data_IF_354070773664
#
_entry.id   IF_354070773664
#
_cell.length_a   1.000
_cell.length_b   1.000
_cell.length_c   1.000
_cell.angle_alpha   90.00
_cell.angle_beta   90.00
_cell.angle_gamma   90.00
#
_symmetry.space_group_name_H-M   'P 1'
#
loop_
_entity.id
_entity.type
_entity.pdbx_description
1 polymer ?
#
# COMPACT_ATOMS: atom_id res chain seq x y z
N UNK A 1 0.14 -14.99 -7.73
CA UNK A 1 1.13 -16.38 -8.34
C UNK A 1 2.65 -16.48 -7.77
N UNK A 2 3.21 -15.41 -7.63
CA UNK A 2 5.24 -15.32 -7.03
C UNK A 2 4.94 -16.44 -6.18
N UNK A 3 4.26 -16.01 -5.07
CA UNK A 3 4.21 -16.39 -3.73
C UNK A 3 3.94 -18.33 -4.11
N UNK A 4 3.24 -18.55 -4.57
CA UNK A 4 2.68 -19.84 -4.58
C UNK A 4 3.56 -20.36 -5.66
N UNK A 5 4.80 -19.88 -6.26
CA UNK A 5 5.77 -20.28 -6.79
C UNK A 5 6.99 -20.52 -6.01
N UNK A 6 7.29 -19.98 -5.12
CA UNK A 6 8.58 -19.38 -4.11
C UNK A 6 8.30 -20.18 -2.93
N UNK A 7 7.22 -20.42 -2.54
CA UNK A 7 6.65 -21.26 -0.94
C UNK A 7 6.61 -22.40 -1.03
N UNK A 8 7.05 -23.60 -0.31
CA UNK A 8 6.62 -24.50 -0.57
C UNK A 8 4.92 -24.95 0.70
N UNK A 9 3.83 -24.14 -0.13
CA UNK A 9 2.72 -24.29 0.65
C UNK A 9 1.80 -24.70 -0.39
N UNK A 10 1.25 -25.44 -0.05
CA UNK A 10 -0.80 -25.71 -0.76
C UNK A 10 -1.47 -24.45 -1.12
N UNK A 11 -1.86 -24.66 -2.19
CA UNK A 11 -1.78 -23.23 -3.83
C UNK A 11 -3.41 -22.77 -2.76
N UNK A 12 -4.12 -23.57 -2.02
CA UNK A 12 -4.92 -23.52 -1.36
C UNK A 12 -4.70 -22.65 0.00
N UNK A 13 -3.80 -22.59 0.60
CA UNK A 13 -3.13 -21.97 1.81
C UNK A 13 -2.56 -20.62 1.48
N UNK A 14 -2.97 -19.94 0.55
CA UNK A 14 -2.51 -18.44 0.15
C UNK A 14 -3.72 -18.33 -0.30
N UNK A 15 -4.24 -17.25 0.08
CA UNK A 15 -5.70 -16.54 -0.63
C UNK A 15 -5.55 -15.20 -0.83
N UNK A 16 -6.34 -14.91 -1.41
CA UNK A 16 -6.74 -13.49 -2.20
C UNK A 16 -8.20 -12.99 -2.08
N UNK A 17 -7.78 -11.53 -0.77
CA UNK A 17 -8.74 -10.87 -0.38
C UNK A 17 -9.08 -9.26 -1.18
N UNK A 18 -9.60 -9.18 -2.22
CA UNK A 18 -10.07 -8.15 -2.89
C UNK A 18 -11.40 -7.59 -2.65
N UNK A 19 -11.86 -6.69 -3.43
CA UNK A 19 -13.29 -6.42 -3.63
C UNK A 19 -14.18 -7.20 -4.79
N UNK A 20 -13.30 -7.75 -5.04
CA UNK A 20 -14.02 -9.05 -5.95
C UNK A 20 -14.47 -10.50 -5.53
N UNK A 21 -13.92 -10.69 -4.31
CA UNK A 21 -14.35 -11.85 -3.67
C UNK A 21 -15.34 -11.32 -2.69
N UNK A 22 -16.68 -12.28 -2.62
CA UNK A 22 -17.44 -11.67 -1.75
C UNK A 22 -17.00 -11.90 -0.01
N UNK A 23 -17.73 -10.95 0.84
CA UNK A 23 -17.07 -11.45 2.26
C UNK A 23 -17.43 -12.83 2.63
N UNK A 24 -18.33 -13.34 2.83
CA UNK A 24 -18.25 -14.60 3.25
C UNK A 24 -17.65 -15.77 2.76
N UNK A 25 -16.80 -15.70 1.40
CA UNK A 25 -16.02 -16.56 1.09
C UNK A 25 -15.03 -16.09 1.58
N UNK A 26 -14.91 -14.58 1.82
CA UNK A 26 -13.68 -14.41 2.10
C UNK A 26 -13.31 -15.00 4.02
N UNK A 27 -14.15 -14.86 4.55
CA UNK A 27 -14.81 -15.24 6.08
C UNK A 27 -14.31 -17.07 6.44
N UNK A 28 -14.77 -17.57 4.86
CA UNK A 28 -14.45 -19.26 5.15
C UNK A 28 -12.92 -19.82 5.02
N UNK A 29 -12.44 -18.84 3.75
CA UNK A 29 -10.96 -18.70 3.53
C UNK A 29 -10.10 -18.34 4.46
N UNK A 30 -10.79 -17.51 5.15
CA UNK A 30 -9.95 -16.91 6.75
C UNK A 30 -9.66 -17.95 7.51
N UNK A 31 -10.30 -19.72 7.78
CA UNK A 31 -10.12 -20.14 8.91
C UNK A 31 -8.39 -21.17 8.25
N UNK A 32 -8.59 -21.65 7.05
CA UNK A 32 -7.68 -22.37 6.43
C UNK A 32 -6.63 -21.46 6.09
N UNK A 33 -6.33 -20.51 5.67
CA UNK A 33 -5.11 -19.71 5.00
C UNK A 33 -4.22 -20.10 5.81
N UNK A 34 -2.99 -19.66 5.18
CA UNK A 34 -2.22 -19.30 6.22
C UNK A 34 -1.49 -18.15 5.75
N UNK A 35 -1.40 -17.82 4.41
CA UNK A 35 -1.30 -16.27 3.88
C UNK A 35 -2.53 -15.88 3.08
N UNK A 36 -2.42 -14.73 3.53
CA UNK A 36 -3.43 -13.92 3.14
C UNK A 36 -2.84 -12.24 2.39
N UNK A 37 -2.74 -12.41 1.48
CA UNK A 37 -2.81 -11.06 0.40
C UNK A 37 -4.12 -9.98 -0.06
N UNK A 38 -4.27 -9.06 0.80
CA UNK A 38 -5.60 -8.51 0.27
C UNK A 38 -5.30 -7.02 0.30
N UNK A 39 -6.50 -6.04 -0.66
CA UNK A 39 -6.38 -4.79 -0.32
C UNK A 39 -6.77 -4.68 1.20
N UNK A 40 -5.91 -3.32 1.68
CA UNK A 40 -6.11 -2.70 2.97
C UNK A 40 -7.67 -2.54 3.42
N UNK A 41 -8.32 -1.78 2.52
CA UNK A 41 -9.72 -1.67 2.49
C UNK A 41 -10.42 -2.91 2.81
N UNK A 42 -10.51 -3.89 1.95
CA UNK A 42 -11.18 -5.19 2.38
C UNK A 42 -10.64 -6.05 4.09
N UNK A 43 -9.49 -6.05 3.64
CA UNK A 43 -9.30 -6.58 5.45
C UNK A 43 -9.61 -5.81 6.38
N UNK A 44 -9.59 -4.66 6.09
CA UNK A 44 -10.67 -3.50 7.49
C UNK A 44 -11.77 -3.53 7.45
N UNK A 45 -12.66 -4.05 5.75
CA UNK A 45 -14.10 -3.75 6.12
C UNK A 45 -14.89 -5.60 7.28
N UNK A 46 -13.95 -6.28 6.90
CA UNK A 46 -13.94 -7.21 7.32
C UNK A 46 -13.64 -7.86 8.73
N UNK A 47 -12.89 -7.02 8.90
CA UNK A 47 -12.64 -6.92 10.68
C UNK A 47 -13.53 -6.35 11.39
N UNK A 48 -14.21 -5.17 10.61
CA UNK A 48 -14.89 -4.49 11.06
C UNK A 48 -16.46 -4.99 11.65
N UNK A 49 -16.62 -5.82 9.79
CA UNK A 49 -17.35 -6.55 10.17
C UNK A 49 -17.44 -7.74 11.05
N UNK A 50 -16.71 -8.21 11.38
CA UNK A 50 -16.28 -9.65 12.69
C UNK A 50 -16.13 -10.35 11.71
N UNK A 51 -15.99 -10.21 10.22
CA UNK A 51 -15.92 -11.51 9.61
C UNK A 51 -14.37 -12.50 10.02
N UNK A 52 -13.17 -11.97 9.93
CA UNK A 52 -11.90 -11.88 10.28
C UNK A 52 -11.61 -11.49 11.69
N UNK A 53 -10.36 -12.52 12.33
CA UNK A 53 -10.25 -11.98 13.87
C UNK A 53 -8.42 -11.68 13.47
N UNK A 54 -8.09 -10.40 13.92
CA UNK A 54 -6.48 -10.10 13.61
C UNK A 54 -5.49 -10.82 14.76
N UNK A 55 -6.68 -11.54 16.18
CA UNK A 55 -5.83 -12.09 17.12
C UNK A 55 -5.27 -13.41 16.68
N UNK A 56 -5.63 -13.93 15.05
CA UNK A 56 -4.89 -15.40 14.95
C UNK A 56 -3.79 -14.65 13.45
N UNK A 57 -3.53 -13.47 13.50
CA UNK A 57 -2.47 -13.14 12.38
C UNK A 57 -0.99 -13.41 13.63
N UNK A 58 -0.30 -13.84 13.01
CA UNK A 58 1.10 -13.41 13.60
C UNK A 58 2.26 -12.48 13.15
N UNK A 59 2.03 -12.24 11.91
CA UNK A 59 2.13 -11.19 10.81
C UNK A 59 2.22 -10.57 10.29
N UNK A 60 1.78 -8.87 10.05
CA UNK A 60 1.46 -7.48 9.57
C UNK A 60 2.36 -7.52 8.65
N UNK A 61 2.10 -7.51 7.39
CA UNK A 61 2.81 -7.27 6.31
C UNK A 61 2.42 -6.00 5.30
N UNK A 62 2.88 -5.28 5.40
CA UNK A 62 2.45 -3.54 5.16
C UNK A 62 3.25 -3.18 4.06
N UNK A 63 2.43 -3.33 2.47
CA UNK A 63 3.42 -3.19 1.49
C UNK A 63 3.24 -1.59 1.11
N UNK A 64 3.91 -1.02 0.20
CA UNK A 64 4.10 0.46 -0.18
C UNK A 64 3.26 1.32 1.10
N UNK A 65 4.04 1.13 2.45
CA UNK A 65 4.03 1.76 3.50
C UNK A 65 3.94 2.95 3.95
N UNK A 66 4.64 4.02 2.70
CA UNK A 66 4.63 5.66 2.20
C UNK A 66 3.07 5.80 2.69
N UNK A 67 1.74 4.91 1.99
CA UNK A 67 0.70 5.00 2.69
C UNK A 67 0.17 5.74 3.67
N UNK A 68 0.58 4.91 4.90
CA UNK A 68 0.20 4.50 5.97
C UNK A 68 0.15 6.31 6.79
N UNK A 69 -0.39 7.11 6.32
CA UNK A 69 -0.79 8.56 6.94
C UNK A 69 -1.85 8.83 6.70
N UNK A 70 -2.15 10.09 7.79
CA UNK A 70 -3.62 10.15 8.12
C UNK A 70 -4.66 8.85 8.67
N UNK A 71 -5.87 9.06 7.67
CA UNK A 71 -6.80 8.07 8.01
C UNK A 71 -6.78 6.94 6.79
N UNK A 72 -5.80 6.42 6.18
CA UNK A 72 -5.58 5.47 5.90
C UNK A 72 -5.66 4.00 5.89
N UNK A 73 -6.40 3.16 5.53
CA UNK A 73 -7.03 1.87 6.42
C UNK A 73 -5.76 1.17 6.69
N UNK A 74 -4.35 1.33 6.29
CA UNK A 74 -3.14 1.00 7.44
C UNK A 74 -3.08 1.32 8.63
N UNK A 75 -3.49 2.37 8.96
CA UNK A 75 -3.15 3.36 9.98
C UNK A 75 -3.89 2.43 10.85
N UNK A 76 -5.49 2.16 10.66
CA UNK A 76 -6.60 1.62 11.27
C UNK A 76 -6.20 0.13 11.89
N UNK A 77 -6.01 -0.51 10.84
CA UNK A 77 -5.29 -2.14 10.74
C UNK A 77 -4.14 -1.97 11.57
N UNK A 78 -2.93 -1.55 11.52
CA UNK A 78 -2.14 -1.45 12.45
C UNK A 78 -2.63 -1.52 13.57
N UNK A 79 -3.32 -0.19 14.03
CA UNK A 79 -4.09 0.22 15.68
C UNK A 79 -4.65 -1.39 16.13
N UNK A 80 -6.10 -1.86 15.15
CA UNK A 80 -6.19 -2.90 15.72
C UNK A 80 -5.26 -4.23 15.92
N UNK A 81 -4.30 -4.38 14.76
CA UNK A 81 -3.75 -5.89 15.07
C UNK A 81 -2.54 -5.47 15.89
N UNK A 82 -2.17 -4.49 16.68
CA UNK A 82 -1.58 -4.39 17.76
C UNK A 82 -2.15 -4.45 19.20
N UNK A 83 -3.47 -3.78 19.32
CA UNK A 83 -4.46 -4.55 20.41
C UNK A 83 -4.89 -5.84 20.30
N UNK A 84 -4.80 -6.21 19.27
CA UNK A 84 -5.82 -8.07 19.40
C UNK A 84 -4.78 -8.83 19.11
N UNK A 85 -3.70 -8.75 18.22
CA UNK A 85 -2.73 -9.87 18.41
C UNK A 85 -1.96 -10.19 19.79
N UNK A 86 -2.16 -11.48 19.96
CA UNK A 86 -0.99 -12.01 20.83
C UNK A 86 0.85 -11.81 20.92
N UNK A 87 0.74 -11.35 19.78
CA UNK A 87 2.32 -11.15 19.33
C UNK A 87 2.23 -10.28 18.62
N UNK A 88 2.16 -9.10 18.65
CA UNK A 88 2.07 -8.40 17.46
C UNK A 88 3.08 -8.03 17.13
N UNK A 89 3.84 -7.86 15.22
CA UNK A 89 4.86 -7.99 14.46
C UNK A 89 4.13 -7.60 13.37
N UNK A 90 4.83 -6.39 12.75
CA UNK A 90 4.42 -5.26 11.75
C UNK A 90 6.13 -5.55 11.37
N UNK A 91 5.64 -5.66 9.62
CA UNK A 91 6.95 -5.53 8.54
C UNK A 91 6.55 -4.83 7.44
N UNK A 92 6.67 -3.31 7.46
CA UNK A 92 6.41 -2.56 6.57
C UNK A 92 7.87 -2.42 5.44
N UNK A 93 7.00 -2.44 4.30
CA UNK A 93 8.25 -1.95 3.01
C UNK A 93 7.41 -1.25 2.25
N UNK A 94 8.93 -0.42 1.78
CA UNK A 94 8.31 0.45 0.66
C UNK A 94 9.87 0.65 -0.47
N UNK A 95 9.59 1.07 -1.31
CA UNK A 95 10.76 1.53 -2.56
C UNK A 95 10.96 3.50 -2.53
N UNK A 96 9.48 4.01 -1.72
CA UNK A 96 9.41 5.08 -2.03
C UNK A 96 9.17 6.13 -0.82
N UNK A 97 10.01 5.85 0.55
CA UNK A 97 9.87 6.23 1.88
C UNK A 97 9.48 7.86 1.52
N UNK A 98 10.02 8.58 0.37
CA UNK A 98 9.96 10.49 0.23
C UNK A 98 11.76 10.87 1.05
N UNK A 99 11.51 11.98 1.28
CA UNK A 99 12.83 12.35 2.00
C UNK A 99 12.22 13.84 3.07
N UNK A 100 11.19 13.77 3.11
CA UNK A 100 10.69 14.17 4.10
C UNK A 100 10.40 13.47 5.53
N UNK A 101 11.50 14.03 6.52
CA UNK A 101 11.86 13.39 7.61
C UNK A 101 10.60 12.65 8.61
N UNK A 102 9.47 13.99 9.03
CA UNK A 102 8.06 14.32 9.45
C UNK A 102 7.39 12.74 9.01
N UNK A 103 7.02 13.36 7.79
CA UNK A 103 6.33 11.66 7.28
C UNK A 103 7.01 10.79 7.10
N UNK A 104 8.18 10.50 7.24
CA UNK A 104 8.47 8.82 7.42
C UNK A 104 8.51 8.73 8.97
N UNK A 105 8.24 9.40 10.14
CA UNK A 105 8.52 9.63 11.50
C UNK A 105 6.70 9.11 11.84
N UNK A 106 6.19 10.29 11.00
CA UNK A 106 4.68 9.74 11.05
C UNK A 106 4.21 8.29 10.82
N UNK A 107 4.68 7.78 9.61
CA UNK A 107 4.33 6.29 8.70
C UNK A 107 5.14 5.36 10.34
N UNK A 108 5.70 5.54 10.83
CA UNK A 108 6.52 5.04 11.87
C UNK A 108 5.66 4.62 13.00
N UNK A 109 5.10 5.91 13.28
CA UNK A 109 4.39 5.84 14.62
C UNK A 109 3.05 5.47 14.25
N UNK A 110 2.46 5.72 13.31
CA UNK A 110 1.31 4.98 12.37
C UNK A 110 0.98 3.37 12.31
N UNK A 111 2.42 2.50 12.34
CA UNK A 111 2.63 1.47 11.90
C UNK A 111 3.40 0.76 12.86
N UNK A 112 3.65 1.50 14.12
CA UNK A 112 4.10 0.80 15.42
C UNK A 112 5.81 0.12 14.79
N UNK A 113 6.46 0.77 14.36
CA UNK A 113 7.77 0.44 13.76
C UNK A 113 8.90 0.81 14.83
N UNK A 114 9.49 0.04 15.26
CA UNK A 114 10.89 0.08 16.45
C UNK A 114 11.79 0.35 15.36
N UNK A 115 12.21 -0.26 14.55
CA UNK A 115 13.80 -0.68 13.58
C UNK A 115 13.37 0.11 12.25
N UNK A 116 14.12 0.93 11.62
CA UNK A 116 14.05 1.21 9.96
C UNK A 116 15.66 0.91 9.32
N UNK A 117 15.55 -0.15 8.64
CA UNK A 117 16.33 -0.52 7.42
C UNK A 117 16.41 0.27 6.23
N UNK A 118 17.45 0.94 5.69
CA UNK A 118 17.52 1.31 4.43
C UNK A 118 18.48 0.64 3.50
N UNK A 119 17.87 0.15 2.40
CA UNK A 119 18.83 -0.05 1.84
C UNK A 119 18.94 0.50 0.17
N UNK A 120 19.65 0.85 -0.67
CA UNK A 120 20.11 1.65 -1.79
C UNK A 120 20.49 0.87 -2.83
N UNK A 121 21.03 1.57 -4.15
CA UNK A 121 21.12 0.68 -5.05
C UNK A 121 22.62 0.10 -4.89
N UNK A 122 23.26 0.98 -4.36
CA UNK A 122 24.81 0.72 -4.19
C UNK A 122 25.18 -0.71 -3.30
N UNK A 123 24.17 -1.06 -2.56
CA UNK A 123 24.41 -1.79 -1.50
C UNK A 123 24.75 -3.24 -2.22
N UNK A 124 25.13 -3.87 -2.16
CA UNK A 124 26.11 -5.16 -2.26
C UNK A 124 24.97 -6.36 -2.50
N UNK A 125 23.83 -6.48 -2.38
CA UNK A 125 22.78 -7.25 -1.83
C UNK A 125 21.74 -6.70 -2.89
N UNK A 126 21.61 -5.31 -2.96
CA UNK A 126 20.65 -4.88 -3.78
C UNK A 126 21.47 -4.78 -5.52
N UNK A 127 22.07 -4.54 -5.59
CA UNK A 127 23.48 -3.83 -6.89
C UNK A 127 23.19 -4.82 -7.93
N UNK A 128 22.88 -6.29 -7.65
CA UNK A 128 23.09 -7.23 -8.70
C UNK A 128 21.27 -7.72 -9.34
N UNK A 129 20.46 -6.88 -8.95
CA UNK A 129 19.02 -6.79 -9.39
C UNK A 129 18.93 -5.20 -9.67
N UNK A 130 19.73 -4.48 -9.49
CA UNK A 130 19.64 -3.10 -10.39
C UNK A 130 19.80 -3.14 -11.97
N UNK A 131 18.82 -3.36 -13.11
CA UNK A 131 19.08 -2.68 -14.45
C UNK A 131 19.64 -1.19 -14.42
N UNK A 132 20.83 -1.32 -15.44
CA UNK A 132 21.18 0.15 -15.57
C UNK A 132 20.06 0.89 -16.56
N UNK A 133 19.53 1.46 -16.23
CA UNK A 133 18.53 2.56 -17.28
C UNK A 133 19.47 3.56 -17.96
N UNK A 134 19.30 4.00 -19.35
CA UNK A 134 19.60 4.64 -19.76
C UNK A 134 18.42 5.33 -20.31
N UNK A 135 18.21 6.54 -19.86
CA UNK A 135 17.55 7.54 -20.08
C UNK A 135 17.66 8.61 -21.14
N UNK A 136 16.98 8.39 -21.91
CA UNK A 136 16.96 9.62 -23.33
C UNK A 136 15.89 10.15 -23.56
N UNK A 137 15.92 11.65 -22.72
CA UNK A 137 15.19 12.40 -22.99
C UNK A 137 15.04 12.85 -24.48
N UNK A 138 13.64 13.10 -25.00
CA UNK A 138 13.30 13.61 -26.26
C UNK A 138 12.29 14.86 -25.65
N UNK A 139 12.30 15.59 -26.39
CA UNK A 139 11.65 17.08 -26.54
C UNK A 139 10.87 17.65 -27.31
N UNK A 140 9.15 17.24 -27.22
CA UNK A 140 8.16 16.98 -28.31
C UNK A 140 7.72 18.28 -28.08
N UNK A 141 7.66 18.72 -29.12
CA UNK A 141 6.41 19.87 -29.27
C UNK A 141 4.53 19.98 -28.95
N UNK A 142 4.58 20.40 -27.85
CA UNK A 142 2.83 20.16 -27.71
C UNK A 142 1.87 20.31 -28.60
N UNK A 143 0.98 19.41 -29.12
CA UNK A 143 0.46 20.15 -30.63
C UNK A 143 -0.94 20.75 -29.84
N UNK A 144 -1.26 21.90 -31.12
CA UNK A 144 -2.33 23.01 -30.88
C UNK A 144 -3.21 22.75 -30.47
N UNK A 145 -3.63 21.68 -30.77
CA UNK A 145 -5.01 20.89 -30.52
C UNK A 145 -4.76 20.92 -29.16
N UNK A 146 -4.15 20.07 -28.25
CA UNK A 146 -3.61 20.11 -26.93
C UNK A 146 -3.70 21.20 -26.11
N UNK A 147 -2.84 22.63 -26.57
CA UNK A 147 -3.04 24.00 -26.13
C UNK A 147 -4.09 24.46 -26.02
N UNK A 148 -5.17 24.23 -26.88
CA UNK A 148 -6.26 24.71 -27.08
C UNK A 148 -7.62 24.41 -25.98
N UNK A 149 -6.91 22.82 -25.72
CA UNK A 149 -8.14 22.19 -24.69
C UNK A 149 -7.05 22.35 -23.40
N UNK A 150 -6.01 22.90 -23.08
CA UNK A 150 -5.54 23.24 -21.75
C UNK A 150 -5.72 24.07 -21.35
N UNK A 151 -6.09 25.49 -22.27
CA UNK A 151 -6.76 27.23 -22.20
C UNK A 151 -7.97 26.76 -21.83
N UNK A 152 -8.67 25.65 -22.49
CA UNK A 152 -9.50 25.89 -21.77
C UNK A 152 -10.09 24.91 -20.45
N UNK A 153 -9.45 24.37 -20.10
CA UNK A 153 -9.50 23.52 -19.53
C UNK A 153 -8.97 24.81 -17.69
N UNK A 154 -8.18 25.50 -17.86
CA UNK A 154 -7.42 26.24 -17.34
C UNK A 154 -8.61 27.59 -17.01
N UNK A 155 -9.24 28.14 -18.04
CA UNK A 155 -10.39 29.34 -18.28
C UNK A 155 -11.28 28.61 -17.54
N UNK A 156 -11.67 27.29 -17.84
CA UNK A 156 -13.29 26.81 -16.57
C UNK A 156 -12.84 26.66 -14.73
N UNK A 157 -11.86 26.12 -14.73
CA UNK A 157 -10.96 26.01 -13.41
C UNK A 157 -11.38 27.21 -13.02
N UNK A 158 -10.53 28.55 -13.43
CA UNK A 158 -10.80 29.58 -13.00
C UNK A 158 -11.27 30.21 -12.55
N UNK A 159 -12.41 30.12 -13.89
CA UNK A 159 -13.87 30.27 -13.48
C UNK A 159 -14.50 30.12 -12.08
N UNK A 160 -14.57 28.61 -12.46
CA UNK A 160 -14.94 27.94 -10.60
C UNK A 160 -14.36 28.24 -9.71
N UNK A 161 -13.31 28.69 -9.53
CA UNK A 161 -12.63 29.03 -8.16
C UNK A 161 -12.91 29.94 -7.82
N UNK A 162 -13.27 31.57 -8.73
CA UNK A 162 -13.90 32.63 -8.35
C UNK A 162 -15.62 32.69 -8.23
N UNK A 163 -15.73 31.22 -8.44
CA UNK A 163 -16.99 31.43 -8.09
C UNK A 163 -17.24 30.58 -6.17
N UNK A 164 -16.66 30.11 -6.10
CA UNK A 164 -16.30 29.60 -4.89
C UNK A 164 -15.40 30.67 -3.86
N UNK A 165 -14.83 31.30 -4.38
CA UNK A 165 -14.68 32.98 -3.58
C UNK A 165 -15.45 33.58 -2.83
N UNK A 166 -16.53 33.47 -3.81
CA UNK A 166 -17.61 34.63 -3.71
C UNK A 166 -18.33 34.24 -2.51
#
# INVERSE_FOLDING_TARGET
DTFRKHLELPADKIVLFTGSVAPEKRELLWKDATIIIGTPQSIENDVINTKINLKEASLLVVDEAHHATKEYSYVWLAQQYEKLAKFPRILALTASPGSDMEKIKEICQNLHIEKVEVRTEKDADVRQYVQHIKIRWEEVEFPETFKAVQKFLQSCRKSKLEEVQK
#
